data_IF_951555417355
#
_entry.id   IF_951555417355
#
_cell.length_a   1.000
_cell.length_b   1.000
_cell.length_c   1.000
_cell.angle_alpha   90.00
_cell.angle_beta   90.00
_cell.angle_gamma   90.00
#
_symmetry.space_group_name_H-M   'P 1'
#
loop_
_entity.id
_entity.type
_entity.pdbx_description
1 polymer ?
#
# COMPACT_ATOMS: atom_id res chain seq x y z
N UNK A 1 15.90 -5.95 13.15
CA UNK A 1 15.17 -4.47 12.81
C UNK A 1 16.24 -3.62 13.63
N UNK A 2 16.67 -2.89 12.92
CA UNK A 2 17.85 -1.67 13.39
C UNK A 2 17.04 -0.09 13.53
N UNK A 3 17.25 0.47 14.85
CA UNK A 3 16.28 1.60 14.81
C UNK A 3 16.60 2.45 14.58
N UNK A 4 17.93 2.48 14.35
CA UNK A 4 18.77 3.71 13.79
C UNK A 4 18.79 4.28 12.58
N UNK A 5 18.15 3.20 11.47
CA UNK A 5 17.60 3.21 9.86
C UNK A 5 16.33 4.20 10.06
N UNK A 6 15.63 3.84 11.41
CA UNK A 6 14.36 4.63 11.18
C UNK A 6 14.50 6.17 11.96
N UNK A 7 15.32 6.57 12.59
CA UNK A 7 15.48 7.80 13.51
C UNK A 7 15.18 8.84 12.81
N UNK A 8 15.33 9.36 11.72
CA UNK A 8 15.15 10.28 10.88
C UNK A 8 13.59 10.47 10.83
N UNK A 9 13.03 9.33 10.62
CA UNK A 9 11.55 9.06 10.20
C UNK A 9 10.19 9.61 11.26
N UNK A 10 11.12 9.54 12.82
CA UNK A 10 10.63 9.76 13.85
C UNK A 10 10.03 11.50 13.73
N UNK A 11 10.79 12.23 12.99
CA UNK A 11 11.03 13.67 13.31
C UNK A 11 9.41 14.25 12.79
N UNK A 12 8.91 15.36 13.26
CA UNK A 12 8.05 16.22 12.38
C UNK A 12 8.91 16.75 11.01
N UNK A 13 8.53 16.29 10.00
CA UNK A 13 9.27 17.00 8.67
C UNK A 13 7.91 18.67 8.31
N UNK A 14 7.99 18.64 7.02
CA UNK A 14 7.44 19.63 6.31
C UNK A 14 6.92 19.39 5.20
N UNK A 15 7.15 17.97 5.07
CA UNK A 15 6.70 17.34 3.57
C UNK A 15 5.09 17.08 3.61
N UNK A 16 4.50 17.24 2.08
CA UNK A 16 3.32 16.61 2.53
C UNK A 16 2.82 15.70 0.85
N UNK A 17 2.23 15.13 0.92
CA UNK A 17 1.98 14.02 -0.23
C UNK A 17 0.44 14.00 -0.50
N UNK A 18 0.03 13.82 -1.88
CA UNK A 18 -1.26 13.93 -1.89
C UNK A 18 -1.54 12.96 -3.53
N UNK A 19 -2.59 11.60 -3.62
CA UNK A 19 -2.80 11.05 -4.56
C UNK A 19 -3.89 10.34 -4.65
N UNK A 20 -4.29 9.35 -5.51
CA UNK A 20 -5.33 8.69 -5.85
C UNK A 20 -4.88 6.97 -5.58
N UNK A 21 -5.59 6.28 -4.51
CA UNK A 21 -5.56 4.66 -4.45
C UNK A 21 -6.65 4.31 -5.19
N UNK A 22 -6.55 3.07 -5.73
CA UNK A 22 -7.12 2.07 -6.46
C UNK A 22 -6.90 0.96 -6.96
N UNK A 23 -7.35 -0.25 -7.37
CA UNK A 23 -7.16 -1.78 -8.06
C UNK A 23 -7.48 -1.23 -9.41
N UNK A 24 -6.89 -1.32 -10.28
CA UNK A 24 -7.12 -1.78 -11.68
C UNK A 24 -7.55 -2.66 -12.03
N UNK A 25 -9.02 -2.87 -12.84
CA UNK A 25 -9.65 -4.43 -13.37
C UNK A 25 -9.06 -4.14 -14.72
N UNK A 26 -9.38 -5.62 -15.23
CA UNK A 26 -8.68 -5.58 -16.28
C UNK A 26 -9.75 -4.86 -17.45
N UNK A 27 -11.28 -4.60 -17.34
CA UNK A 27 -11.71 -3.53 -17.90
C UNK A 27 -10.89 -2.50 -18.11
N UNK A 28 -10.01 -1.91 -17.14
CA UNK A 28 -9.53 -0.56 -17.19
C UNK A 28 -10.59 0.39 -16.32
N UNK A 29 -11.21 -0.06 -15.68
CA UNK A 29 -11.87 0.12 -14.70
C UNK A 29 -11.06 0.64 -13.17
N UNK A 30 -11.15 1.70 -12.76
CA UNK A 30 -10.44 1.89 -11.50
C UNK A 30 -11.65 1.61 -10.29
N UNK A 31 -11.03 0.51 -10.02
CA UNK A 31 -12.00 0.29 -8.40
C UNK A 31 -11.31 1.02 -6.69
N UNK A 32 -11.98 1.54 -6.25
CA UNK A 32 -11.59 2.81 -4.86
C UNK A 32 -12.71 2.12 -3.71
N UNK A 33 -12.26 2.53 -2.74
CA UNK A 33 -12.67 1.79 -1.22
C UNK A 33 -12.95 3.04 -0.42
N UNK A 34 -14.02 3.37 -0.01
CA UNK A 34 -14.60 4.60 0.78
C UNK A 34 -13.73 4.02 2.46
N UNK A 35 -13.11 4.99 2.90
CA UNK A 35 -12.69 4.72 3.96
C UNK A 35 -11.16 3.72 3.88
N UNK A 36 -10.79 3.25 2.99
CA UNK A 36 -9.11 2.44 2.82
C UNK A 36 -8.25 2.95 3.75
N UNK A 37 -7.58 2.71 4.32
CA UNK A 37 -5.94 3.08 5.04
C UNK A 37 -5.50 2.47 4.17
N UNK A 38 -4.68 4.11 4.04
CA UNK A 38 -2.98 4.04 3.18
C UNK A 38 -2.60 4.31 4.04
N UNK A 39 -1.25 3.51 4.11
CA UNK A 39 0.16 3.16 4.86
C UNK A 39 1.28 3.99 4.65
N UNK A 40 2.02 4.39 4.98
CA UNK A 40 3.29 5.13 4.82
C UNK A 40 4.11 4.78 5.86
N UNK A 41 4.97 3.77 4.70
CA UNK A 41 6.22 3.08 5.60
C UNK A 41 7.84 3.50 5.38
N UNK A 42 8.45 4.17 5.91
CA UNK A 42 9.68 4.01 5.97
C UNK A 42 10.55 3.16 5.28
N UNK A 43 11.31 3.42 4.60
CA UNK A 43 12.37 2.37 3.69
C UNK A 43 13.55 2.17 5.04
N UNK A 44 13.98 0.79 4.90
CA UNK A 44 14.70 1.14 5.81
C UNK A 44 15.02 -0.66 5.23
N UNK A 45 16.19 -1.46 5.95
CA UNK A 45 16.26 -2.88 5.51
C UNK A 45 15.37 -3.89 5.98
N UNK A 46 14.67 -3.76 7.16
CA UNK A 46 13.85 -4.58 7.40
C UNK A 46 12.37 -4.44 6.73
N UNK A 47 11.82 -3.11 6.30
CA UNK A 47 11.41 -2.83 6.27
C UNK A 47 10.76 -3.00 4.57
N UNK A 48 12.05 -3.32 3.69
CA UNK A 48 12.12 -3.47 2.29
C UNK A 48 12.15 -4.69 2.25
N UNK A 49 12.63 -5.53 2.82
CA UNK A 49 12.53 -7.34 3.06
C UNK A 49 11.02 -7.25 3.10
N UNK A 50 10.31 -7.01 4.28
CA UNK A 50 8.74 -7.23 4.40
C UNK A 50 7.87 -7.04 3.56
N UNK A 51 8.65 -5.91 1.98
CA UNK A 51 7.32 -5.08 0.98
C UNK A 51 7.97 -6.09 0.18
N UNK A 52 8.97 -6.57 -0.19
CA UNK A 52 9.29 -7.06 -1.40
C UNK A 52 8.29 -9.17 -0.98
N UNK A 53 8.73 -9.74 0.55
CA UNK A 53 7.89 -10.54 0.11
C UNK A 53 6.12 -10.96 0.44
N UNK A 54 5.93 -9.64 1.53
CA UNK A 54 4.56 -9.75 1.04
C UNK A 54 3.84 -8.98 0.41
N UNK A 55 4.83 -7.64 -0.26
CA UNK A 55 3.78 -6.74 -1.39
C UNK A 55 3.69 -6.58 -2.43
N UNK A 56 5.54 -7.45 -2.58
CA UNK A 56 5.57 -7.29 -4.03
C UNK A 56 5.44 -8.40 -4.71
N UNK A 57 6.16 -9.61 -4.09
CA UNK A 57 5.91 -11.38 -4.47
C UNK A 57 4.67 -11.71 -4.34
N UNK A 58 3.44 -11.00 -3.87
CA UNK A 58 2.22 -11.62 -3.57
C UNK A 58 2.46 -13.00 -2.97
N UNK A 59 3.46 -12.78 -1.91
CA UNK A 59 3.73 -14.00 -1.41
C UNK A 59 3.34 -14.77 -0.50
N UNK A 60 2.05 -15.40 -0.83
CA UNK A 60 1.28 -16.46 0.07
C UNK A 60 1.27 -17.66 -0.50
N UNK A 61 2.34 -18.90 -0.23
CA UNK A 61 2.60 -20.09 -1.21
C UNK A 61 1.41 -20.54 -0.70
N UNK A 62 0.65 -20.70 -2.19
CA UNK A 62 -0.56 -21.50 -2.33
C UNK A 62 0.02 -22.22 -3.34
N UNK A 63 0.03 -23.87 -2.85
CA UNK A 63 0.01 -25.29 -3.82
C UNK A 63 -0.58 -25.19 -4.91
N UNK A 64 -1.43 -23.99 -5.36
CA UNK A 64 -2.18 -23.53 -6.17
C UNK A 64 -1.69 -23.28 -7.80
N UNK A 65 -1.92 -24.60 -8.38
CA UNK A 65 -1.90 -24.10 -10.13
C UNK A 65 -1.53 -23.04 -10.71
N UNK A 66 -0.50 -22.64 -11.46
CA UNK A 66 0.03 -21.63 -11.60
C UNK A 66 -1.31 -20.91 -13.11
N UNK A 67 -1.88 -21.39 -13.74
CA UNK A 67 -2.82 -21.65 -14.50
C UNK A 67 -4.35 -20.55 -14.26
N UNK A 68 -4.45 -20.10 -13.05
CA UNK A 68 -5.63 -18.66 -12.51
C UNK A 68 -5.12 -17.23 -13.27
N UNK A 69 -4.75 -16.97 -14.00
CA UNK A 69 -4.85 -15.80 -14.90
C UNK A 69 -5.98 -14.65 -14.98
N UNK A 70 -6.44 -14.50 -14.11
CA UNK A 70 -7.36 -13.41 -14.02
C UNK A 70 -6.82 -12.10 -12.78
N UNK A 71 -5.95 -12.31 -12.42
CA UNK A 71 -5.07 -11.29 -11.79
C UNK A 71 -5.76 -10.06 -10.84
N UNK A 72 -7.07 -10.78 -10.30
CA UNK A 72 -8.03 -10.37 -8.78
C UNK A 72 -7.14 -11.92 -8.22
N UNK A 73 -6.80 -10.68 -6.77
CA UNK A 73 -5.96 -11.88 -6.15
C UNK A 73 -7.14 -13.03 -6.05
N UNK A 74 -6.46 -14.02 -5.40
CA UNK A 74 -7.57 -15.09 -5.31
C UNK A 74 -7.72 -14.40 -3.75
N UNK A 75 -9.28 -15.21 -2.88
CA UNK A 75 -9.70 -15.06 -2.04
C UNK A 75 -8.72 -14.95 -0.98
N UNK A 76 -8.11 -16.34 -1.16
CA UNK A 76 -6.94 -16.47 -0.31
C UNK A 76 -5.63 -16.17 -0.16
N UNK A 77 -5.05 -15.63 -1.65
CA UNK A 77 -4.17 -14.67 -1.72
C UNK A 77 -4.50 -13.10 -0.90
N UNK A 78 -5.72 -12.51 -1.44
CA UNK A 78 -6.13 -11.49 -0.32
C UNK A 78 -6.46 -11.69 1.02
N UNK A 79 -6.38 -12.46 1.14
CA UNK A 79 -6.04 -13.04 3.01
C UNK A 79 -4.98 -12.91 4.03
N UNK A 80 -4.43 -13.67 2.87
CA UNK A 80 -2.73 -13.12 3.44
C UNK A 80 -2.19 -12.20 3.58
N UNK A 81 -2.44 -11.45 2.47
CA UNK A 81 -2.24 -10.06 2.19
C UNK A 81 -2.64 -9.27 3.27
N UNK A 82 -4.19 -9.51 3.93
CA UNK A 82 -4.25 -8.69 4.83
C UNK A 82 -3.79 -9.23 6.57
N UNK A 83 -3.31 -10.42 6.48
CA UNK A 83 -3.05 -10.95 7.73
C UNK A 83 -1.51 -10.43 7.45
N UNK A 84 -0.53 -10.69 7.01
CA UNK A 84 0.78 -10.15 6.53
C UNK A 84 0.97 -8.71 7.07
N UNK A 85 -0.11 -7.81 6.21
CA UNK A 85 -0.48 -6.34 6.70
C UNK A 85 -0.57 -5.75 8.08
N UNK A 86 -1.71 -7.08 8.69
CA UNK A 86 -2.32 -6.54 9.89
C UNK A 86 -1.24 -6.88 10.70
N UNK A 87 -0.50 -7.87 10.36
CA UNK A 87 0.97 -8.48 12.09
C UNK A 87 2.10 -7.09 11.55
N UNK A 88 2.41 -6.79 10.59
CA UNK A 88 3.59 -5.86 10.55
C UNK A 88 3.08 -4.55 10.89
N UNK A 89 1.86 -3.99 10.89
CA UNK A 89 0.97 -2.80 11.65
C UNK A 89 0.98 -2.63 12.83
N UNK A 90 0.85 -4.25 13.59
CA UNK A 90 1.46 -3.84 15.12
C UNK A 90 2.49 -4.78 15.57
N UNK A 91 3.54 -4.53 14.77
CA UNK A 91 5.14 -3.88 15.04
C UNK A 91 5.77 -3.22 16.23
N UNK A 92 5.19 -3.55 17.29
CA UNK A 92 5.78 -2.28 18.34
C UNK A 92 6.60 -1.22 18.05
N UNK A 93 7.71 -1.76 17.08
CA UNK A 93 8.83 -1.09 16.83
C UNK A 93 8.95 -0.11 16.10
N UNK A 94 7.80 -0.43 14.99
CA UNK A 94 7.58 0.15 13.83
C UNK A 94 6.44 1.34 14.47
N UNK A 95 5.84 1.21 14.84
CA UNK A 95 4.57 2.04 15.52
C UNK A 95 4.69 3.81 15.55
N UNK A 96 6.09 4.18 16.13
CA UNK A 96 5.96 5.11 16.03
C UNK A 96 6.73 5.95 14.24
N UNK A 97 6.91 5.10 13.33
CA UNK A 97 7.35 5.37 12.23
C UNK A 97 6.25 5.26 11.31
N UNK A 98 5.30 4.74 11.32
CA UNK A 98 3.78 4.40 10.62
C UNK A 98 3.15 5.48 10.72
N UNK A 99 2.73 5.83 9.10
CA UNK A 99 1.72 6.76 9.65
C UNK A 99 0.43 6.28 8.38
N UNK A 100 -0.73 6.75 9.45
CA UNK A 100 -1.63 6.06 8.30
C UNK A 100 -2.77 7.04 7.96
N UNK A 101 -3.14 7.57 6.85
CA UNK A 101 -4.52 8.26 6.29
C UNK A 101 -5.75 7.10 5.78
N UNK A 102 -7.05 7.66 5.42
CA UNK A 102 -7.79 7.34 5.05
C UNK A 102 -8.72 7.45 3.74
N UNK A 103 -8.63 7.30 2.85
CA UNK A 103 -9.23 7.46 1.40
C UNK A 103 -10.40 7.89 1.44
N UNK A 104 -10.81 8.95 0.57
CA UNK A 104 -12.45 9.29 0.33
C UNK A 104 -12.98 8.44 -0.61
N UNK A 105 -14.30 8.36 -0.71
CA UNK A 105 -15.23 7.56 -1.77
C UNK A 105 -14.22 7.45 -3.04
N UNK A 106 -13.47 8.72 -3.67
CA UNK A 106 -13.43 8.58 -5.00
C UNK A 106 -11.42 8.44 -5.07
N UNK A 107 -11.16 7.63 -3.56
CA UNK A 107 -9.79 6.73 -3.68
C UNK A 107 -8.87 8.49 -3.22
N UNK A 108 -9.22 9.81 -3.08
CA UNK A 108 -7.85 10.43 -2.86
C UNK A 108 -7.58 10.41 -1.05
N UNK A 109 -6.32 10.57 -1.08
CA UNK A 109 -5.67 10.69 0.31
C UNK A 109 -4.73 11.98 0.19
N UNK A 110 -4.39 12.23 1.32
CA UNK A 110 -3.22 12.77 2.08
C UNK A 110 -2.65 12.73 3.02
N UNK A 111 -1.45 12.71 3.03
CA UNK A 111 -0.84 12.87 4.20
C UNK A 111 0.10 14.82 4.19
N UNK A 112 0.47 15.02 5.75
CA UNK A 112 1.10 15.93 5.96
C UNK A 112 2.53 15.91 7.60
N UNK A 113 3.21 16.99 7.16
CA UNK A 113 4.11 17.20 8.16
C UNK A 113 5.21 15.53 7.66
N UNK A 114 4.88 15.25 6.89
CA UNK A 114 6.50 14.45 6.71
C UNK A 114 7.85 14.26 6.45
N UNK A 115 8.75 13.80 7.45
CA UNK A 115 9.79 14.20 6.99
C UNK A 115 10.45 13.73 6.09
N UNK A 116 11.28 14.20 5.68
CA UNK A 116 12.30 13.91 3.71
C UNK A 116 12.49 12.32 3.86
N UNK A 117 12.58 11.49 2.73
CA UNK A 117 13.30 10.36 2.94
C UNK A 117 12.32 9.66 1.72
N UNK A 118 12.81 7.93 2.16
CA UNK A 118 12.11 7.10 1.13
C UNK A 118 11.24 6.32 1.57
N UNK A 119 9.96 6.41 0.74
CA UNK A 119 8.62 5.78 1.82
C UNK A 119 7.90 4.67 0.62
N UNK A 120 7.38 3.77 1.27
CA UNK A 120 6.51 2.65 0.78
C UNK A 120 5.04 3.17 0.99
N UNK A 121 4.27 3.50 -0.14
CA UNK A 121 2.50 3.78 0.33
C UNK A 121 1.88 1.95 -0.32
N UNK A 122 1.64 2.13 0.96
CA UNK A 122 0.47 0.71 0.87
C UNK A 122 -1.27 0.36 1.14
N UNK A 123 -1.91 0.05 0.55
CA UNK A 123 -3.47 -0.04 0.87
C UNK A 123 -3.49 -1.33 0.49
N UNK A 124 -4.76 -2.11 1.32
CA UNK A 124 -4.96 -3.09 1.02
C UNK A 124 -6.67 -2.66 1.21
N UNK A 125 -7.16 -3.18 -0.95
CA UNK A 125 -8.44 -2.62 -0.98
C UNK A 125 -8.83 -3.77 -1.68
N UNK A 126 -10.12 -3.81 -0.55
CA UNK A 126 -11.31 -5.39 -0.22
C UNK A 126 -12.14 -4.22 -0.96
N UNK A 127 -12.97 -5.12 -2.02
CA UNK A 127 -13.51 -4.52 -3.19
C UNK A 127 -15.17 -4.29 -2.49
N UNK A 128 -16.02 -3.88 -2.35
CA UNK A 128 -17.63 -4.12 -1.45
C UNK A 128 -17.95 -5.81 -1.82
N UNK A 129 -18.92 -5.71 -0.84
CA UNK A 129 -19.89 -7.13 -0.93
C UNK A 129 -21.34 -7.14 -2.33
N UNK A 130 -20.64 -6.37 -3.38
CA UNK A 130 -21.60 -6.03 -4.48
C UNK A 130 -21.92 -7.30 -5.36
N UNK A 131 -22.89 -7.14 -5.90
CA UNK A 131 -23.47 -8.57 -6.50
C UNK A 131 -22.13 -8.54 -8.09
N UNK A 132 -21.85 -7.67 -8.30
CA UNK A 132 -21.05 -7.86 -9.75
C UNK A 132 -19.51 -7.77 -9.38
N UNK A 133 -18.85 -8.78 -10.38
CA UNK A 133 -17.56 -9.19 -10.04
C UNK A 133 -16.38 -8.47 -9.65
N UNK A 134 -16.73 -7.19 -10.62
CA UNK A 134 -15.62 -6.27 -10.28
C UNK A 134 -15.60 -5.33 -9.09
N UNK A 135 -17.17 -5.82 -8.34
CA UNK A 135 -17.44 -5.12 -6.59
C UNK A 135 -16.43 -6.38 -6.00
N UNK A 136 -16.40 -7.45 -6.31
CA UNK A 136 -15.49 -8.40 -5.21
C UNK A 136 -14.20 -7.91 -5.76
N UNK A 137 -13.08 -7.20 -5.89
CA UNK A 137 -11.77 -7.14 -6.29
C UNK A 137 -11.31 -6.99 -4.96
N UNK A 138 -9.99 -7.20 -4.47
CA UNK A 138 -9.48 -7.80 -3.53
C UNK A 138 -7.70 -7.18 -4.18
N UNK A 139 -6.84 -6.72 -3.51
CA UNK A 139 -5.45 -6.71 -4.15
C UNK A 139 -4.52 -5.86 -2.80
N UNK A 140 -3.40 -5.66 -3.15
CA UNK A 140 -2.46 -4.41 -2.76
C UNK A 140 -2.12 -3.80 -3.80
N UNK A 141 -2.59 -2.47 -3.49
CA UNK A 141 -2.18 -1.55 -4.38
C UNK A 141 -1.29 -0.41 -3.42
N UNK A 142 0.17 -0.27 -4.25
CA UNK A 142 1.34 0.11 -3.61
C UNK A 142 2.48 1.04 -4.39
N UNK A 143 3.36 1.81 -4.18
CA UNK A 143 4.23 2.65 -4.56
C UNK A 143 4.85 2.96 -3.83
N UNK A 144 6.40 3.68 -4.80
CA UNK A 144 7.96 3.81 -3.70
C UNK A 144 7.78 5.32 -3.88
N UNK A 145 8.34 6.16 -3.19
CA UNK A 145 8.74 7.14 -3.47
C UNK A 145 10.17 7.80 -2.64
N UNK A 146 10.98 8.49 -2.91
CA UNK A 146 11.56 9.76 -2.34
C UNK A 146 10.88 10.92 -2.37
N UNK A 147 10.72 11.55 -1.09
CA UNK A 147 10.16 13.24 -1.13
C UNK A 147 11.30 13.65 -0.09
N UNK A 148 11.75 14.88 -0.91
CA UNK A 148 12.57 15.56 -0.24
C UNK A 148 12.10 16.88 1.05
N UNK A 149 13.10 17.48 1.14
CA UNK A 149 12.78 18.33 2.15
C UNK A 149 11.83 19.53 2.28
N UNK A 150 10.68 18.88 2.93
CA UNK A 150 9.82 20.52 2.14
C UNK A 150 8.70 20.48 1.07
N UNK A 151 8.97 19.13 0.26
CA UNK A 151 8.57 18.63 -0.80
C UNK A 151 6.76 18.94 -0.82
N UNK A 152 6.31 19.17 -2.04
CA UNK A 152 4.47 18.48 -2.00
C UNK A 152 4.48 18.13 -3.30
N UNK A 153 4.82 16.48 -2.75
CA UNK A 153 4.32 15.87 -3.55
C UNK A 153 2.81 15.52 -4.02
N UNK A 154 2.86 15.63 -5.58
CA UNK A 154 0.54 15.37 -5.63
C UNK A 154 0.34 14.66 -7.10
N UNK A 155 -0.65 14.53 -7.26
CA UNK A 155 -0.79 13.36 -8.50
C UNK A 155 -0.48 12.11 -7.82
N UNK A 156 0.18 11.69 -6.90
CA UNK A 156 0.80 10.39 -6.37
C UNK A 156 -0.65 9.30 -7.46
N UNK A 157 -0.30 7.94 -7.66
CA UNK A 157 -1.20 7.12 -8.37
C UNK A 157 -0.60 5.38 -7.62
N UNK A 158 -1.36 5.30 -6.72
CA UNK A 158 -0.97 3.86 -5.89
C UNK A 158 -1.87 3.14 -6.17
N UNK A 159 -1.35 1.70 -7.17
CA UNK A 159 -2.23 1.16 -7.79
C UNK A 159 -1.66 -0.71 -7.71
N UNK A 160 -2.21 -1.36 -7.94
CA UNK A 160 -2.08 -2.90 -8.14
C UNK A 160 -0.88 -2.84 -9.26
N UNK A 161 0.40 -2.16 -9.86
CA UNK A 161 1.37 -2.28 -10.52
C UNK A 161 1.15 -3.30 -12.04
N UNK A 162 -0.35 -3.30 -12.67
CA UNK A 162 -0.85 -4.10 -13.55
C UNK A 162 -0.57 -3.36 -14.88
N UNK A 163 -0.52 -1.73 -14.42
CA UNK A 163 -0.03 -1.01 -15.81
C UNK A 163 1.18 -0.65 -16.43
N UNK A 164 2.66 -1.45 -15.75
CA UNK A 164 3.85 -0.43 -16.29
C UNK A 164 3.83 0.58 -15.61
N UNK A 165 3.04 1.09 -14.97
CA UNK A 165 3.41 2.67 -14.08
C UNK A 165 3.82 2.42 -12.57
N UNK A 166 4.68 1.02 -12.48
CA UNK A 166 5.46 1.03 -11.18
C UNK A 166 7.08 0.53 -12.01
#
# INVERSE_FOLDING_TARGET
MNEKDLAAYKQKGRGTLAGQVFLGSLSGKAITQAGVPVHLIPVSPYTRYWFDHNVRTTGCISNDDPTANDGLMSRQQADCARDGLAQFLTEKRLLPYLRTTRANPTGHFWFMKIPAGRYYLVSLIEGGGGVHQDERAAGIAWLTIELEAGEKATNLVVTNCRSGLC
#
